data_IF_018478958777
#
_entry.id   IF_018478958777
#
_cell.length_a   1.000
_cell.length_b   1.000
_cell.length_c   1.000
_cell.angle_alpha   90.00
_cell.angle_beta   90.00
_cell.angle_gamma   90.00
#
_symmetry.space_group_name_H-M   'P 1'
#
loop_
_entity.id
_entity.type
_entity.pdbx_description
1 polymer ?
#
# COMPACT_ATOMS: atom_id res chain seq x y z
N UNK A 1 4.34 0.80 -5.09
CA UNK A 1 5.15 0.15 -3.87
C UNK A 1 6.37 0.19 -4.95
N UNK A 2 6.82 -0.40 -5.91
CA UNK A 2 8.14 -1.15 -6.84
C UNK A 2 9.03 0.36 -7.49
N UNK A 3 7.73 1.21 -7.36
CA UNK A 3 8.66 2.42 -7.92
C UNK A 3 8.91 3.40 -6.88
N UNK A 4 8.95 2.96 -5.74
CA UNK A 4 9.34 4.08 -4.78
C UNK A 4 10.17 3.04 -3.80
N UNK A 5 10.41 1.86 -4.61
CA UNK A 5 11.71 1.41 -4.36
C UNK A 5 13.24 1.86 -4.76
N UNK A 6 13.91 2.60 -3.88
CA UNK A 6 14.67 3.58 -4.99
C UNK A 6 16.29 3.09 -5.34
N UNK A 7 16.35 1.93 -6.21
CA UNK A 7 17.34 0.74 -6.20
C UNK A 7 18.24 1.02 -7.01
N UNK A 8 19.38 0.45 -7.14
CA UNK A 8 19.94 0.47 -8.42
C UNK A 8 19.75 0.55 -9.83
N UNK A 9 19.81 1.24 -10.82
CA UNK A 9 18.64 0.71 -12.05
C UNK A 9 19.56 -1.04 -13.19
N UNK A 10 20.51 -1.58 -12.36
CA UNK A 10 20.79 -3.02 -12.71
C UNK A 10 20.20 -4.39 -11.97
N UNK A 11 19.41 -3.54 -11.20
CA UNK A 11 18.36 -4.69 -10.06
C UNK A 11 17.23 -4.64 -10.89
N UNK A 12 17.01 -5.62 -11.43
CA UNK A 12 15.52 -5.90 -11.91
C UNK A 12 14.89 -6.18 -11.22
N UNK A 13 13.35 -5.68 -10.99
CA UNK A 13 12.47 -5.52 -10.32
C UNK A 13 11.28 -6.28 -10.95
N UNK A 14 10.58 -7.65 -10.75
CA UNK A 14 9.93 -8.35 -10.46
C UNK A 14 8.29 -8.52 -9.50
N UNK A 15 7.28 -7.28 -10.01
CA UNK A 15 6.50 -7.11 -9.29
C UNK A 15 5.74 -8.68 -9.17
N UNK A 16 5.04 -8.69 -8.10
CA UNK A 16 4.17 -10.04 -7.94
C UNK A 16 2.78 -9.57 -7.05
N UNK A 17 1.76 -9.81 -7.14
CA UNK A 17 0.40 -9.60 -6.56
C UNK A 17 0.33 -10.51 -5.31
N UNK A 18 0.30 -9.93 -4.25
CA UNK A 18 0.22 -11.19 -3.33
C UNK A 18 -1.04 -12.17 -3.35
N UNK A 19 -2.08 -11.20 -4.21
CA UNK A 19 -3.41 -12.41 -4.71
C UNK A 19 -2.88 -13.13 -5.75
N UNK A 20 -1.85 -13.33 -6.40
CA UNK A 20 -1.01 -14.23 -7.38
C UNK A 20 -0.36 -15.37 -6.72
N UNK A 21 -0.29 -15.00 -5.32
CA UNK A 21 0.27 -15.93 -4.42
C UNK A 21 -0.68 -17.15 -4.09
N UNK A 22 -1.79 -16.58 -3.49
CA UNK A 22 -2.96 -16.97 -2.54
C UNK A 22 -4.08 -17.29 -3.61
N UNK A 23 -3.60 -17.41 -4.84
CA UNK A 23 -4.65 -17.90 -6.13
C UNK A 23 -3.56 -19.18 -6.58
N UNK A 24 -2.45 -19.61 -6.18
CA UNK A 24 -1.29 -20.58 -6.49
C UNK A 24 -1.20 -20.29 -8.03
N UNK A 25 -1.20 -18.72 -8.44
CA UNK A 25 -0.66 -18.75 -9.90
C UNK A 25 0.73 -19.75 -10.31
N UNK A 26 0.89 -20.80 -11.18
CA UNK A 26 2.13 -21.21 -11.23
C UNK A 26 3.11 -20.50 -12.15
N UNK A 27 2.42 -19.27 -13.04
CA UNK A 27 3.52 -18.83 -13.95
C UNK A 27 4.40 -17.35 -13.28
N UNK A 28 3.20 -16.83 -12.10
CA UNK A 28 3.80 -15.84 -11.38
C UNK A 28 4.91 -16.80 -10.19
N UNK A 29 4.55 -17.42 -9.39
CA UNK A 29 5.65 -18.07 -8.72
C UNK A 29 6.77 -18.82 -9.29
N UNK A 30 6.58 -19.12 -11.01
CA UNK A 30 8.00 -19.41 -11.25
C UNK A 30 8.51 -18.39 -11.78
N UNK A 31 8.29 -17.15 -11.89
CA UNK A 31 9.01 -15.71 -11.58
C UNK A 31 9.88 -15.64 -10.53
N UNK A 32 8.87 -15.59 -9.64
CA UNK A 32 9.85 -16.04 -7.76
C UNK A 32 10.89 -16.37 -8.12
N UNK A 33 11.08 -17.88 -8.39
CA UNK A 33 11.90 -18.98 -8.18
C UNK A 33 13.09 -18.41 -9.05
N UNK A 34 12.88 -17.60 -10.08
CA UNK A 34 14.41 -17.11 -11.07
C UNK A 34 14.57 -15.59 -10.19
N UNK A 35 14.47 -15.45 -9.48
CA UNK A 35 14.70 -14.23 -8.13
C UNK A 35 15.61 -14.44 -7.29
N UNK A 36 16.53 -13.65 -7.15
CA UNK A 36 17.45 -14.00 -5.62
C UNK A 36 17.06 -13.57 -4.47
N UNK A 37 16.41 -12.57 -4.40
CA UNK A 37 15.35 -12.05 -3.16
C UNK A 37 13.97 -11.73 -3.15
N UNK A 38 13.00 -11.98 -2.32
CA UNK A 38 12.01 -11.17 -1.88
C UNK A 38 11.52 -10.29 -1.36
N UNK A 39 10.91 -9.39 -1.90
CA UNK A 39 11.04 -8.08 -0.45
C UNK A 39 9.37 -7.81 -0.49
N UNK A 40 9.10 -7.98 0.79
CA UNK A 40 7.57 -7.78 1.05
C UNK A 40 7.39 -6.70 2.16
N UNK A 41 6.34 -5.75 2.35
CA UNK A 41 6.29 -5.18 3.82
C UNK A 41 6.00 -6.37 4.69
N UNK A 42 6.11 -5.60 6.27
CA UNK A 42 6.38 -6.71 7.61
C UNK A 42 4.79 -6.57 7.63
N UNK A 43 3.79 -6.34 7.43
CA UNK A 43 2.44 -6.37 6.98
C UNK A 43 1.88 -8.05 6.67
N UNK A 44 2.78 -7.80 5.70
CA UNK A 44 2.65 -9.15 4.67
C UNK A 44 4.05 -10.38 4.72
N UNK A 45 4.80 -9.96 5.70
CA UNK A 45 6.00 -10.44 5.78
C UNK A 45 5.76 -12.42 5.89
N UNK A 46 4.99 -11.97 6.84
CA UNK A 46 4.12 -13.99 7.29
C UNK A 46 3.65 -14.54 6.64
N UNK A 47 2.45 -13.99 6.13
CA UNK A 47 1.68 -14.99 4.44
C UNK A 47 2.89 -15.04 3.30
N UNK A 48 3.46 -14.23 3.11
CA UNK A 48 4.47 -14.09 1.72
C UNK A 48 5.38 -15.69 2.85
N UNK A 49 6.01 -15.73 3.38
CA UNK A 49 6.78 -16.84 4.02
C UNK A 49 5.80 -18.37 3.96
N UNK A 50 4.68 -18.10 4.29
CA UNK A 50 3.42 -19.29 4.39
C UNK A 50 3.83 -20.05 2.96
N UNK A 51 3.80 -18.65 1.71
CA UNK A 51 3.25 -19.18 0.08
C UNK A 51 4.98 -19.73 -0.52
N UNK A 52 5.93 -18.67 0.47
CA UNK A 52 7.22 -19.09 -0.26
C UNK A 52 8.42 -19.41 0.13
N UNK A 53 8.25 -20.23 1.45
CA UNK A 53 9.42 -20.37 2.73
C UNK A 53 10.23 -21.26 1.99
N UNK A 54 9.38 -22.09 0.93
CA UNK A 54 9.83 -23.54 0.79
C UNK A 54 10.91 -23.23 -0.35
N UNK A 55 11.04 -21.92 -0.84
CA UNK A 55 12.02 -21.65 -1.96
C UNK A 55 13.72 -21.42 -1.40
N UNK A 56 14.07 -21.71 0.10
CA UNK A 56 15.12 -21.22 0.73
C UNK A 56 15.91 -20.06 0.21
N UNK A 57 15.34 -18.73 -0.29
CA UNK A 57 15.50 -17.89 -0.62
C UNK A 57 15.05 -16.53 0.50
N UNK A 58 16.31 -15.65 0.36
CA UNK A 58 15.81 -14.86 1.74
C UNK A 58 14.29 -13.85 0.87
N UNK A 59 13.33 -13.73 2.35
CA UNK A 59 12.16 -13.06 2.13
C UNK A 59 12.56 -11.32 2.96
N UNK A 60 12.81 -10.81 2.61
CA UNK A 60 13.34 -9.31 3.26
C UNK A 60 11.96 -8.49 3.83
N UNK A 61 11.16 -8.38 4.61
CA UNK A 61 10.28 -7.59 5.06
C UNK A 61 10.91 -6.10 5.50
N UNK A 62 9.79 -4.95 4.84
CA UNK A 62 10.24 -3.27 5.16
C UNK A 62 9.00 -3.12 5.54
N UNK A 63 9.50 -2.22 5.97
CA UNK A 63 8.63 -1.10 6.84
C UNK A 63 7.79 -0.28 5.83
N UNK A 64 7.01 0.46 5.92
CA UNK A 64 5.79 1.32 5.19
C UNK A 64 5.21 2.19 5.91
N UNK A 65 5.62 3.74 5.42
CA UNK A 65 5.09 4.55 6.12
C UNK A 65 3.71 5.53 4.43
N UNK A 66 2.95 6.15 5.65
CA UNK A 66 2.49 7.23 4.74
C UNK A 66 3.35 8.02 3.85
N UNK A 67 2.69 8.32 2.82
CA UNK A 67 3.93 9.06 1.97
C UNK A 67 3.46 10.67 2.21
N UNK A 68 4.27 11.73 2.58
CA UNK A 68 4.58 12.82 2.46
C UNK A 68 3.79 13.73 2.47
N UNK A 69 3.97 13.53 0.52
CA UNK A 69 2.25 14.51 0.25
C UNK A 69 0.98 14.29 0.13
N UNK A 70 1.27 12.65 0.84
CA UNK A 70 -0.49 12.40 0.91
C UNK A 70 -0.42 12.78 2.02
N UNK A 71 0.16 12.81 2.82
CA UNK A 71 -0.35 13.89 4.74
C UNK A 71 -0.50 14.94 4.23
N UNK A 72 0.31 15.82 3.81
CA UNK A 72 0.21 17.16 3.41
C UNK A 72 -0.94 17.53 3.04
N UNK A 73 -1.66 16.57 1.97
CA UNK A 73 -3.30 16.47 1.57
C UNK A 73 -4.35 16.55 2.51
N UNK A 74 -4.13 15.31 3.01
CA UNK A 74 -4.77 14.96 3.86
C UNK A 74 -5.32 16.15 5.30
N UNK A 75 -4.25 16.88 5.89
CA UNK A 75 -3.98 17.64 6.91
C UNK A 75 -4.26 19.04 6.27
N UNK A 76 -5.14 19.59 4.57
CA UNK A 76 -5.71 20.65 4.67
C UNK A 76 -7.07 20.56 4.61
N UNK A 77 -7.13 19.26 5.33
CA UNK A 77 -9.07 18.84 4.85
C UNK A 77 -9.35 19.53 6.11
N UNK A 78 -10.40 20.80 6.33
CA UNK A 78 -10.92 21.09 7.65
C UNK A 78 -11.22 20.06 8.28
N UNK A 79 -11.29 20.60 9.58
CA UNK A 79 -11.57 19.67 11.04
C UNK A 79 -13.15 19.33 11.05
N UNK A 80 -14.07 20.20 10.51
CA UNK A 80 -15.53 20.21 10.67
C UNK A 80 -15.88 19.25 9.28
N UNK A 81 -15.09 18.94 8.47
CA UNK A 81 -15.52 17.98 7.50
C UNK A 81 -15.78 16.59 7.59
N UNK A 82 -16.15 16.18 7.03
CA UNK A 82 -17.05 14.80 7.11
C UNK A 82 -16.11 13.68 6.26
N UNK A 83 -14.90 13.04 6.00
CA UNK A 83 -13.89 12.26 5.18
C UNK A 83 -15.04 10.74 5.25
N UNK A 84 -14.86 10.17 4.33
CA UNK A 84 -15.08 8.60 3.87
C UNK A 84 -13.44 8.25 3.74
N UNK A 85 -13.62 7.27 4.80
CA UNK A 85 -12.13 5.92 3.99
C UNK A 85 -12.44 4.80 2.91
N UNK A 86 -12.45 4.56 1.80
CA UNK A 86 -12.77 3.62 0.80
C UNK A 86 -11.39 3.15 0.09
N UNK A 87 -11.52 1.75 0.48
CA UNK A 87 -10.65 0.46 0.34
C UNK A 87 -11.06 -0.43 -0.17
N UNK A 88 -10.41 -1.71 -0.82
CA UNK A 88 -10.75 -2.95 -0.75
C UNK A 88 -10.51 -4.02 0.58
N UNK A 89 -9.67 -3.55 1.47
CA UNK A 89 -8.58 -4.42 2.61
C UNK A 89 -8.88 -3.91 3.48
N UNK A 90 -9.59 -4.43 4.65
CA UNK A 90 -9.94 -3.78 6.15
C UNK A 90 -8.95 -3.35 6.63
N UNK A 91 -7.67 -4.19 6.60
CA UNK A 91 -6.66 -4.12 7.18
C UNK A 91 -5.65 -2.69 6.72
N UNK A 92 -5.96 -2.09 5.33
CA UNK A 92 -5.19 -0.87 4.75
C UNK A 92 -6.34 0.17 5.55
N UNK A 93 -7.89 -0.10 5.82
CA UNK A 93 -8.30 1.13 5.77
C UNK A 93 -7.95 1.11 7.68
N UNK A 94 -7.58 0.63 8.73
CA UNK A 94 -7.40 0.44 9.52
C UNK A 94 -5.99 1.37 9.84
N UNK A 95 -4.67 1.16 9.00
CA UNK A 95 -3.43 1.72 8.77
C UNK A 95 -3.70 2.88 8.79
N UNK A 96 -4.96 3.40 7.74
CA UNK A 96 -5.04 4.77 7.34
C UNK A 96 -5.96 5.42 9.08
N UNK A 97 -6.48 4.66 9.84
CA UNK A 97 -7.18 5.58 11.14
C UNK A 97 -5.71 5.36 11.92
N UNK A 98 -4.84 3.74 12.12
CA UNK A 98 -3.92 4.39 12.58
C UNK A 98 -3.06 5.57 12.69
N UNK A 99 -2.78 5.95 11.33
CA UNK A 99 -1.96 6.86 10.87
C UNK A 99 -2.97 8.54 11.22
N UNK A 100 -3.88 8.63 11.23
CA UNK A 100 -4.95 10.03 11.28
C UNK A 100 -4.63 10.16 13.11
N UNK A 101 -4.75 8.89 14.04
CA UNK A 101 -4.79 9.05 15.31
C UNK A 101 -3.34 9.27 15.60
N UNK A 102 -2.50 8.38 15.22
CA UNK A 102 -0.96 8.63 15.78
C UNK A 102 -0.42 10.48 15.32
N UNK A 103 -1.39 11.13 14.42
CA UNK A 103 -0.92 12.55 13.86
C UNK A 103 -1.83 13.64 14.20
N UNK A 104 -2.83 13.20 15.15
CA UNK A 104 -3.81 13.91 15.85
C UNK A 104 -4.57 14.45 14.70
N UNK A 105 -4.51 14.27 13.73
CA UNK A 105 -5.58 14.22 12.74
C UNK A 105 -7.01 13.67 12.51
N UNK A 106 -8.24 14.75 12.76
CA UNK A 106 -9.51 14.68 13.38
C UNK A 106 -10.09 15.19 11.79
N UNK A 107 -11.54 14.82 12.02
CA UNK A 107 -12.75 15.32 11.73
C UNK A 107 -14.06 15.19 11.95
N UNK A 108 -15.35 15.64 11.34
CA UNK A 108 -16.37 16.08 12.25
C UNK A 108 -16.73 14.68 12.36
N UNK A 109 -16.40 13.83 11.20
CA UNK A 109 -17.20 12.27 11.16
C UNK A 109 -16.42 11.45 10.16
N UNK A 110 -16.05 10.58 10.31
CA UNK A 110 -15.00 9.42 9.35
C UNK A 110 -16.38 8.40 8.98
N UNK A 111 -16.24 8.47 8.08
CA UNK A 111 -16.93 7.13 7.62
C UNK A 111 -15.67 6.33 6.87
N UNK A 112 -16.54 4.70 6.72
CA UNK A 112 -15.56 3.72 6.05
C UNK A 112 -16.49 2.57 5.02
N UNK A 113 -15.73 2.19 4.22
CA UNK A 113 -16.44 1.15 3.20
C UNK A 113 -15.08 0.01 2.74
N UNK A 114 -15.18 -1.18 2.99
CA UNK A 114 -14.49 -2.25 2.15
C UNK A 114 -15.07 -2.41 0.92
N UNK A 115 -16.86 -2.18 0.57
CA UNK A 115 -17.84 -3.05 -0.63
C UNK A 115 -16.64 -2.56 -1.48
N UNK A 116 -16.75 -3.48 -2.40
CA UNK A 116 -16.52 -3.67 -3.83
C UNK A 116 -18.02 -2.85 -5.11
N UNK A 117 -19.18 -3.18 -3.68
CA UNK A 117 -20.17 -2.31 -4.72
C UNK A 117 -20.42 -1.06 -4.95
N UNK A 118 -20.91 -0.38 -6.02
CA UNK A 118 -20.90 0.49 -6.76
C UNK A 118 -21.94 1.31 -6.05
N UNK A 119 -22.67 1.06 -5.64
CA UNK A 119 -24.28 1.65 -4.78
C UNK A 119 -23.79 1.89 -3.54
N UNK A 120 -22.55 0.98 -2.63
CA UNK A 120 -22.57 1.69 -1.72
C UNK A 120 -21.28 2.42 -1.40
N UNK A 121 -20.41 2.20 -2.56
CA UNK A 121 -19.11 3.16 -2.66
C UNK A 121 -19.94 4.89 -2.98
N UNK A 122 -20.65 4.28 -4.05
CA UNK A 122 -21.60 6.28 -4.08
C UNK A 122 -22.35 6.85 -3.06
N UNK A 123 -23.02 5.88 -2.26
CA UNK A 123 -23.67 6.19 -1.49
C UNK A 123 -22.85 7.15 0.21
N UNK A 124 -21.40 6.60 0.08
CA UNK A 124 -20.91 6.98 1.10
C UNK A 124 -20.12 8.14 0.49
N UNK A 125 -19.75 8.40 -0.54
CA UNK A 125 -18.72 8.89 -1.35
C UNK A 125 -20.10 10.82 -0.84
N UNK A 126 -21.40 10.66 -1.42
CA UNK A 126 -22.16 11.80 -1.34
C UNK A 126 -22.48 12.64 -0.33
N UNK A 127 -21.84 11.60 0.84
CA UNK A 127 -22.19 11.62 2.00
C UNK A 127 -21.11 13.04 2.74
N UNK A 128 -19.58 12.83 1.69
CA UNK A 128 -18.60 13.33 2.29
C UNK A 128 -18.11 14.42 1.54
N UNK A 129 -16.92 15.32 2.29
CA UNK A 129 -16.51 16.49 1.63
C UNK A 129 -15.12 16.49 1.15
N UNK A 130 -14.75 15.32 1.80
CA UNK A 130 -13.46 14.33 1.31
C UNK A 130 -13.59 12.71 1.79
N UNK A 131 -12.48 12.01 0.62
CA UNK A 131 -12.50 10.65 0.67
C UNK A 131 -11.21 10.52 0.41
N UNK A 132 -10.82 10.09 1.91
CA UNK A 132 -9.15 8.79 1.02
C UNK A 132 -9.17 7.18 0.56
N UNK A 133 -8.40 7.01 -0.50
CA UNK A 133 -8.89 6.05 -0.94
C UNK A 133 -7.68 5.49 -1.64
N UNK A 134 -7.77 3.57 -2.00
CA UNK A 134 -6.71 3.18 -2.04
C UNK A 134 -6.05 3.59 -3.75
N UNK A 135 -5.07 3.87 -3.93
CA UNK A 135 -4.43 4.05 -5.38
C UNK A 135 -5.26 3.34 -6.30
N UNK A 136 -5.66 2.01 -6.35
CA UNK A 136 -6.52 1.25 -7.24
C UNK A 136 -8.24 1.69 -7.14
N UNK A 137 -8.76 2.47 -6.73
CA UNK A 137 -10.41 2.81 -6.30
C UNK A 137 -10.03 4.02 -6.45
N UNK A 138 -8.92 5.22 -6.79
CA UNK A 138 -9.28 6.88 -7.05
C UNK A 138 -10.20 6.72 -8.36
N UNK A 139 -10.00 5.82 -9.51
CA UNK A 139 -11.01 6.57 -10.43
C UNK A 139 -12.32 6.10 -10.43
N UNK A 140 -12.63 5.23 -9.83
CA UNK A 140 -13.63 4.49 -9.87
C UNK A 140 -14.32 5.63 -8.56
N UNK A 141 -13.82 5.76 -7.54
CA UNK A 141 -14.58 6.70 -7.10
C UNK A 141 -14.69 8.19 -7.34
N UNK A 142 -13.81 8.44 -8.25
CA UNK A 142 -14.01 9.96 -8.92
C UNK A 142 -15.29 10.06 -9.24
N UNK A 143 -15.64 9.16 -10.40
CA UNK A 143 -17.05 8.69 -11.06
C UNK A 143 -18.01 8.91 -10.04
N UNK A 144 -18.45 8.83 -8.54
CA UNK A 144 -19.16 9.00 -8.19
C UNK A 144 -18.95 10.64 -7.13
N UNK A 145 -17.69 11.16 -6.78
CA UNK A 145 -17.80 12.04 -6.65
C UNK A 145 -18.29 13.51 -7.13
N UNK A 146 -18.99 14.40 -5.88
CA UNK A 146 -19.54 15.30 -5.93
C UNK A 146 -18.59 16.39 -6.43
N UNK A 147 -18.62 17.71 -7.12
CA UNK A 147 -18.24 19.04 -7.50
C UNK A 147 -18.23 19.51 -5.69
N UNK A 148 -16.58 19.76 -5.75
CA UNK A 148 -16.06 20.22 -4.02
C UNK A 148 -15.93 19.08 -3.62
N UNK A 149 -16.13 17.85 -3.34
CA UNK A 149 -15.31 16.51 -3.24
C UNK A 149 -14.16 16.34 -3.08
N UNK A 150 -13.00 16.28 -2.30
CA UNK A 150 -11.67 15.99 -2.35
C UNK A 150 -11.56 14.43 -2.90
N UNK A 151 -11.13 14.29 -3.68
CA UNK A 151 -10.63 12.77 -3.89
C UNK A 151 -9.00 12.41 -3.75
N UNK A 152 -8.15 11.64 -2.21
CA UNK A 152 -7.25 11.47 -2.06
C UNK A 152 -6.86 10.32 -2.25
N UNK A 153 -5.52 9.75 -2.47
CA UNK A 153 -5.07 8.93 -2.84
C UNK A 153 -4.22 8.63 -1.69
N UNK A 154 -4.81 7.65 -0.59
CA UNK A 154 -3.74 7.77 0.64
C UNK A 154 -2.48 6.42 0.23
N UNK A 155 -1.49 6.97 0.08
CA UNK A 155 -0.57 5.94 -0.22
C UNK A 155 1.03 5.73 0.64
N UNK A 156 1.01 4.29 0.73
CA UNK A 156 2.09 4.10 1.58
C UNK A 156 3.43 3.58 0.89
N UNK A 157 4.69 4.35 1.25
CA UNK A 157 5.97 4.05 0.63
C UNK A 157 6.63 3.21 2.06
N UNK A 158 7.69 2.11 1.23
CA UNK A 158 8.93 1.96 1.97
C UNK A 158 9.52 3.33 2.46
N UNK A 159 10.20 3.11 3.70
CA UNK A 159 10.69 3.93 4.65
C UNK A 159 11.94 3.82 4.33
N UNK A 160 12.38 5.41 4.81
CA UNK A 160 14.08 4.94 4.20
C UNK A 160 14.97 3.78 4.44
N UNK A 161 14.89 3.83 5.79
CA UNK A 161 15.39 3.12 6.81
C UNK A 161 15.69 1.47 5.83
N UNK A 162 13.87 0.91 6.00
CA UNK A 162 14.44 -0.42 5.38
C UNK A 162 14.89 -0.32 3.74
N UNK A 163 14.40 0.83 3.06
CA UNK A 163 15.39 1.08 1.62
C UNK A 163 16.87 1.06 1.49
N UNK A 164 17.78 1.21 2.54
CA UNK A 164 18.63 1.92 3.10
C UNK A 164 19.67 0.12 3.15
N UNK A 165 18.72 -0.18 4.44
CA UNK A 165 18.99 -1.60 4.82
C UNK A 165 18.86 -2.96 3.44
N UNK A 166 18.00 -2.48 2.69
CA UNK A 166 17.89 -3.78 1.83
C UNK A 166 19.06 -3.20 0.78
N UNK A 167 19.38 -2.13 0.65
CA UNK A 167 20.91 -1.43 -0.46
C UNK A 167 21.80 -2.50 0.15
N UNK A 168 22.18 -2.68 1.54
CA UNK A 168 23.34 -3.39 1.96
C UNK A 168 23.34 -4.24 1.57
N UNK A 169 21.91 -5.10 1.81
CA UNK A 169 21.72 -6.40 2.00
C UNK A 169 21.85 -6.95 0.30
N UNK A 170 21.44 -6.60 -0.48
CA UNK A 170 21.66 -6.45 -2.10
C UNK A 170 23.22 -6.38 -2.17
N UNK A 171 24.19 -5.62 -1.82
CA UNK A 171 25.60 -5.55 -2.05
C UNK A 171 26.34 -7.07 -1.67
N UNK A 172 25.74 -7.35 -0.39
CA UNK A 172 26.43 -8.35 0.51
C UNK A 172 25.90 -9.85 -0.26
N UNK A 173 25.08 -9.87 -1.36
CA UNK A 173 24.22 -10.90 -1.64
C UNK A 173 25.11 -10.51 -3.19
N UNK A 174 25.76 -9.91 -3.53
CA UNK A 174 26.26 -9.34 -5.08
C UNK A 174 27.96 -10.09 -4.97
N UNK A 175 27.92 -9.74 -3.61
CA UNK A 175 29.74 -9.86 -3.12
C UNK A 175 30.28 -11.71 -3.11
N UNK A 176 29.02 -12.44 -2.27
CA UNK A 176 29.20 -13.72 -2.10
C UNK A 176 28.88 -14.16 -3.43
N UNK A 177 28.14 -13.72 -4.59
CA UNK A 177 27.85 -14.48 -6.20
C UNK A 177 29.33 -14.39 -6.94
N UNK A 178 29.89 -13.47 -6.32
CA UNK A 178 31.78 -13.17 -7.22
C UNK A 178 32.38 -13.97 -6.23
#
# INVERSE_FOLDING_TARGET
FTDHLELDPHIRRIPILLEDLRNHDDEKIQKVVDCDIVVTSFYHLREVQEYLGYLDMPIIGINIEPDVATLVKVARIPQDHKVGIITTSIQFAREIREVLEKLNITFSEIFETTSTNANTVKQLVRKCDAVLVSPKQKNAVKDYAMDGTGVIEFVFTPDRTSINNLKLGIIELKKNLM
#
